data_IF_809812614043
#
_entry.id   IF_809812614043
#
_cell.length_a   1.000
_cell.length_b   1.000
_cell.length_c   1.000
_cell.angle_alpha   90.00
_cell.angle_beta   90.00
_cell.angle_gamma   90.00
#
_symmetry.space_group_name_H-M   'P 1'
#
loop_
_entity.id
_entity.type
_entity.pdbx_description
1 polymer ?
#
# COMPACT_ATOMS: atom_id res chain seq x y z
N UNK A 1 20.90 -20.95 30.72
CA UNK A 1 20.41 -20.08 29.59
C UNK A 1 19.40 -19.31 29.17
N UNK A 2 19.36 -18.39 29.98
CA UNK A 2 18.04 -17.88 30.26
C UNK A 2 17.42 -16.74 29.83
N UNK A 3 17.15 -16.61 28.63
CA UNK A 3 16.64 -15.31 27.47
C UNK A 3 15.00 -15.71 27.01
N UNK A 4 13.94 -15.69 27.78
CA UNK A 4 12.78 -15.81 27.43
C UNK A 4 11.94 -14.93 28.60
N UNK A 5 12.39 -14.24 29.70
CA UNK A 5 11.37 -13.54 30.66
C UNK A 5 11.67 -12.44 29.94
N UNK A 6 12.46 -11.46 29.35
CA UNK A 6 11.90 -10.30 28.95
C UNK A 6 11.56 -9.79 27.70
N UNK A 7 11.73 -11.22 26.75
CA UNK A 7 10.78 -10.99 25.49
C UNK A 7 9.22 -11.13 25.69
N UNK A 8 8.91 -11.70 26.81
CA UNK A 8 7.33 -12.14 27.23
C UNK A 8 7.04 -10.69 28.06
N UNK A 9 8.15 -10.13 28.88
CA UNK A 9 7.69 -8.77 29.53
C UNK A 9 7.00 -7.79 28.81
N UNK A 10 7.75 -7.71 27.26
CA UNK A 10 7.53 -6.85 26.74
C UNK A 10 6.11 -6.54 25.98
N UNK A 11 6.10 -7.47 25.66
CA UNK A 11 4.48 -8.09 25.38
C UNK A 11 3.21 -8.18 26.12
N UNK A 12 3.54 -8.39 27.29
CA UNK A 12 2.41 -8.18 28.60
C UNK A 12 2.76 -6.53 29.27
N UNK A 13 3.56 -5.68 28.45
CA UNK A 13 3.14 -4.52 28.96
C UNK A 13 2.11 -3.63 28.10
N UNK A 14 1.74 -4.10 26.82
CA UNK A 14 1.40 -3.37 25.63
C UNK A 14 0.18 -3.67 26.32
N UNK A 15 -0.40 -4.71 27.21
CA UNK A 15 -1.93 -4.76 27.93
C UNK A 15 -2.61 -4.02 28.91
N UNK A 16 -0.89 -3.26 29.32
CA UNK A 16 -1.25 -2.62 30.84
C UNK A 16 -1.72 -0.71 30.74
N UNK A 17 -1.89 -0.25 29.09
CA UNK A 17 -2.14 0.92 29.04
C UNK A 17 -3.90 1.17 28.80
N UNK A 18 -4.35 0.51 29.07
CA UNK A 18 -6.18 0.52 28.78
C UNK A 18 -6.97 1.44 29.83
N UNK A 19 -6.49 1.65 30.61
CA UNK A 19 -7.23 2.66 31.90
C UNK A 19 -6.79 4.22 31.74
N UNK A 20 -6.17 4.81 31.30
CA UNK A 20 -6.24 6.62 30.96
C UNK A 20 -7.85 6.63 29.93
N UNK A 21 -8.99 7.36 31.10
CA UNK A 21 -10.12 7.36 30.01
C UNK A 21 -10.11 9.03 29.68
N UNK A 22 -10.13 9.39 28.62
CA UNK A 22 -10.52 10.93 28.25
C UNK A 22 -12.04 10.72 27.88
N UNK A 23 -11.94 12.40 28.40
CA UNK A 23 -13.82 12.23 28.19
C UNK A 23 -13.84 13.23 26.99
N UNK A 24 -14.29 13.07 25.92
CA UNK A 24 -15.12 13.82 24.81
C UNK A 24 -16.27 14.52 24.87
N UNK A 25 -16.94 15.10 24.19
CA UNK A 25 -17.88 15.83 24.24
C UNK A 25 -18.84 14.93 22.69
N UNK A 26 -19.64 14.58 23.15
CA UNK A 26 -21.24 13.86 22.44
C UNK A 26 -22.36 14.85 21.49
N UNK A 27 -22.22 14.57 20.68
CA UNK A 27 -23.14 16.11 20.12
C UNK A 27 -24.00 14.89 19.12
N UNK A 28 -25.48 15.33 19.19
CA UNK A 28 -26.27 14.52 18.18
C UNK A 28 -26.24 15.34 17.10
N UNK A 29 -27.06 14.82 16.09
CA UNK A 29 -27.35 14.92 14.66
C UNK A 29 -27.27 15.83 14.51
N UNK A 30 -27.89 17.00 15.41
CA UNK A 30 -28.46 18.19 14.73
C UNK A 30 -27.68 19.34 15.76
N UNK A 31 -26.37 18.78 16.81
CA UNK A 31 -25.38 19.79 16.57
C UNK A 31 -25.97 19.76 18.20
N UNK A 32 -27.03 19.52 19.03
CA UNK A 32 -26.81 19.78 20.39
C UNK A 32 -26.04 19.07 21.23
N UNK A 33 -25.53 19.52 22.12
CA UNK A 33 -24.74 18.65 23.42
C UNK A 33 -25.67 17.24 24.32
N UNK A 34 -25.28 16.14 23.61
CA UNK A 34 -25.86 15.41 24.32
C UNK A 34 -25.31 14.08 25.36
N UNK A 35 -24.47 14.82 26.06
CA UNK A 35 -23.49 13.80 27.27
C UNK A 35 -22.37 13.75 26.70
N UNK A 36 -21.59 13.25 27.38
CA UNK A 36 -20.18 12.65 27.47
C UNK A 36 -19.75 11.37 27.33
N UNK A 37 -18.82 11.38 26.14
CA UNK A 37 -17.92 9.70 26.21
C UNK A 37 -16.60 9.66 26.63
N UNK A 38 -16.84 8.48 27.06
CA UNK A 38 -15.18 8.06 27.75
C UNK A 38 -14.44 7.03 26.71
N UNK A 39 -13.38 7.16 26.19
CA UNK A 39 -12.11 6.87 25.02
C UNK A 39 -11.37 6.39 25.52
N UNK A 40 -10.63 5.26 25.63
CA UNK A 40 -9.06 4.89 25.77
C UNK A 40 -8.05 5.56 25.67
N UNK A 41 -7.36 6.68 26.12
CA UNK A 41 -6.02 8.07 25.93
C UNK A 41 -5.24 6.63 25.08
N UNK A 42 -4.72 5.99 25.40
CA UNK A 42 -3.83 4.53 24.63
C UNK A 42 -4.49 5.09 22.80
N UNK A 43 -4.98 5.46 22.19
CA UNK A 43 -5.76 5.55 20.63
C UNK A 43 -5.48 7.00 20.38
N UNK A 44 -5.08 8.15 21.38
CA UNK A 44 -5.50 9.47 21.06
C UNK A 44 -4.25 10.47 21.74
N UNK A 45 -3.49 10.06 22.38
CA UNK A 45 -2.99 10.49 23.55
C UNK A 45 -0.83 10.31 23.05
N UNK A 46 -1.25 9.84 22.08
CA UNK A 46 0.16 8.99 21.21
C UNK A 46 1.19 9.93 20.69
N UNK A 47 2.18 9.86 20.50
CA UNK A 47 2.95 11.08 19.42
C UNK A 47 2.42 10.80 18.34
N UNK A 48 1.87 11.73 17.41
CA UNK A 48 1.43 10.91 15.44
C UNK A 48 2.69 11.30 14.83
N UNK A 49 3.09 10.28 14.96
CA UNK A 49 4.00 9.80 13.96
C UNK A 49 3.88 10.04 12.14
N UNK A 50 4.33 11.16 11.45
CA UNK A 50 4.01 11.64 10.02
C UNK A 50 4.43 10.40 9.44
N UNK A 51 5.31 9.49 9.23
CA UNK A 51 5.75 8.65 8.78
C UNK A 51 4.72 7.30 8.25
N UNK A 52 4.04 7.05 9.64
CA UNK A 52 3.30 5.49 10.01
C UNK A 52 2.04 6.72 9.16
N UNK A 53 1.57 7.26 9.50
CA UNK A 53 -0.20 8.41 8.91
C UNK A 53 0.57 8.26 7.24
N UNK A 54 1.56 8.52 6.45
CA UNK A 54 1.73 8.77 5.09
C UNK A 54 1.78 7.18 4.66
N UNK A 55 2.41 6.16 5.36
CA UNK A 55 2.49 4.97 4.90
C UNK A 55 1.04 3.98 4.57
N UNK A 56 0.37 4.68 5.61
CA UNK A 56 -1.56 4.22 5.99
C UNK A 56 -1.91 4.66 4.81
N UNK A 57 -1.79 5.80 4.50
CA UNK A 57 -2.82 6.63 3.46
C UNK A 57 -2.21 5.86 1.98
N UNK A 58 -0.74 5.98 1.74
CA UNK A 58 -0.67 4.99 0.85
C UNK A 58 -0.58 3.74 0.47
N UNK A 59 -0.68 3.53 1.04
CA UNK A 59 -1.55 1.55 1.26
C UNK A 59 -2.64 1.62 0.64
N UNK A 60 -3.42 2.55 1.70
CA UNK A 60 -5.08 2.31 1.27
C UNK A 60 -5.12 3.05 -0.18
N UNK A 61 -4.47 4.50 -1.09
CA UNK A 61 -4.53 4.58 -1.77
C UNK A 61 -4.03 3.85 -2.82
N UNK A 62 -2.79 2.84 -2.69
CA UNK A 62 -2.81 1.64 -3.49
C UNK A 62 -3.62 0.87 -4.03
N UNK A 63 -4.37 0.14 -2.63
CA UNK A 63 -5.46 -0.80 -2.99
C UNK A 63 -6.83 -0.79 -3.45
N UNK A 64 -6.74 0.82 -3.26
CA UNK A 64 -8.08 1.47 -4.36
C UNK A 64 -7.94 1.07 -5.70
N UNK A 65 -6.65 1.62 -6.32
CA UNK A 65 -6.69 1.05 -7.59
C UNK A 65 -6.74 -0.31 -8.43
N UNK A 66 -7.79 -0.38 -9.26
CA UNK A 66 -7.98 -1.15 -10.28
C UNK A 66 -7.01 -1.68 -11.41
N UNK A 67 -5.97 -1.14 -11.61
CA UNK A 67 -5.28 -1.84 -12.41
C UNK A 67 -5.87 -2.20 -14.14
N UNK A 68 -6.42 -1.53 -14.66
CA UNK A 68 -7.40 -1.59 -15.69
C UNK A 68 -6.32 -1.23 -17.09
N UNK A 69 -4.83 -0.85 -17.26
CA UNK A 69 -4.05 -0.69 -18.22
C UNK A 69 -3.65 -1.67 -18.50
N UNK A 70 -4.01 -2.15 -20.18
CA UNK A 70 -3.24 -3.11 -21.05
C UNK A 70 -2.60 -2.84 -21.96
N UNK A 71 -1.50 -3.19 -22.41
CA UNK A 71 -0.53 -2.64 -23.99
C UNK A 71 -0.49 -3.73 -24.30
N UNK A 72 -0.21 -4.25 -25.97
CA UNK A 72 -0.23 -5.18 -26.59
C UNK A 72 1.60 -4.96 -26.71
N UNK A 73 1.89 -6.37 -26.08
CA UNK A 73 3.31 -7.18 -26.26
C UNK A 73 3.49 -7.57 -27.71
N UNK A 74 4.66 -7.67 -27.93
CA UNK A 74 4.89 -8.09 -29.23
C UNK A 74 4.08 -9.43 -29.98
N UNK A 75 3.98 -10.35 -29.21
CA UNK A 75 3.24 -11.56 -29.42
C UNK A 75 1.24 -11.14 -29.68
N UNK A 76 0.92 -10.15 -29.31
CA UNK A 76 -0.36 -10.04 -29.24
C UNK A 76 -0.63 -8.51 -30.46
N UNK A 77 -0.05 -8.06 -31.12
CA UNK A 77 0.27 -6.88 -32.23
C UNK A 77 0.04 -8.33 -33.34
N UNK A 78 -1.20 -7.83 -34.11
CA UNK A 78 -1.50 -8.72 -35.48
C UNK A 78 -0.28 -8.52 -36.29
N UNK A 79 -0.01 -9.36 -37.20
CA UNK A 79 1.06 -9.51 -38.49
C UNK A 79 2.56 -9.77 -38.24
N UNK A 80 2.97 -10.84 -38.17
CA UNK A 80 4.34 -10.94 -38.14
C UNK A 80 4.39 -12.23 -38.49
N UNK A 81 5.63 -12.81 -38.49
CA UNK A 81 6.09 -14.37 -38.27
C UNK A 81 6.96 -14.98 -39.53
N UNK A 82 6.92 -13.75 -40.59
CA UNK A 82 7.82 -13.70 -41.88
C UNK A 82 9.27 -12.76 -41.35
N UNK A 83 10.19 -13.52 -41.11
CA UNK A 83 11.52 -12.45 -41.35
C UNK A 83 11.50 -11.70 -42.55
N UNK A 84 12.03 -10.45 -41.70
CA UNK A 84 12.21 -8.89 -43.11
C UNK A 84 12.91 -9.02 -44.08
N UNK A 85 13.86 -9.24 -43.41
CA UNK A 85 15.54 -9.79 -44.58
C UNK A 85 16.02 -10.50 -44.39
N UNK A 86 16.95 -11.21 -45.12
CA UNK A 86 17.49 -12.46 -44.96
C UNK A 86 18.95 -12.05 -44.17
N UNK A 87 19.21 -12.74 -43.06
CA UNK A 87 20.57 -12.38 -42.30
C UNK A 87 21.56 -11.52 -42.64
N UNK A 88 22.06 -11.62 -43.74
CA UNK A 88 23.25 -11.20 -44.25
C UNK A 88 23.18 -11.17 -45.79
N UNK A 89 24.18 -10.22 -46.47
CA UNK A 89 23.77 -9.62 -47.73
C UNK A 89 22.49 -8.28 -48.25
N UNK A 90 22.15 -7.95 -47.20
CA UNK A 90 20.93 -6.65 -47.59
C UNK A 90 21.34 -5.32 -47.07
N UNK A 91 22.97 -5.15 -46.81
CA UNK A 91 23.48 -3.72 -46.33
C UNK A 91 22.45 -2.96 -44.81
N UNK A 92 21.77 -3.75 -44.41
CA UNK A 92 21.16 -3.22 -43.17
C UNK A 92 21.24 -4.06 -42.17
N UNK A 93 20.70 -3.14 -40.99
CA UNK A 93 21.14 -4.03 -39.19
C UNK A 93 19.85 -5.22 -39.62
N UNK A 94 20.23 -5.92 -38.62
CA UNK A 94 19.51 -7.28 -38.25
C UNK A 94 18.82 -7.27 -37.83
N UNK A 95 17.51 -7.53 -38.28
CA UNK A 95 16.30 -8.02 -37.35
C UNK A 95 15.58 -9.23 -37.82
N UNK A 96 15.02 -9.74 -36.64
CA UNK A 96 14.00 -10.78 -36.40
C UNK A 96 12.63 -10.77 -36.67
N UNK A 97 11.99 -9.69 -36.47
CA UNK A 97 10.40 -9.57 -36.39
C UNK A 97 10.29 -8.12 -36.66
N UNK A 98 8.94 -7.86 -37.98
CA UNK A 98 8.64 -6.37 -37.82
C UNK A 98 8.07 -6.41 -36.43
N UNK A 99 7.54 -6.98 -35.24
CA UNK A 99 6.58 -6.12 -34.74
C UNK A 99 7.95 -6.08 -32.78
N UNK A 100 9.17 -6.23 -33.80
CA UNK A 100 10.09 -5.72 -32.38
C UNK A 100 9.55 -4.55 -31.92
N UNK A 101 9.49 -4.23 -30.66
CA UNK A 101 10.08 -2.95 -30.08
C UNK A 101 11.11 -1.45 -30.38
N UNK A 102 12.27 -2.29 -31.42
CA UNK A 102 13.38 -1.45 -31.74
C UNK A 102 13.10 -1.58 -33.24
#
# INVERSE_FOLDING_TARGET
MELDQDQVKLEVEAAAAAEAKIKIKLYESDGAEAGEAELPSCLLEEEIDPDLLHRAVQYSLVNRRAGTASTKTRGEVRGGGRKPWRQKHTGRARHGSRRSPL
#
